data_IF_948089152679
#
_entry.id   IF_948089152679
#
_cell.length_a   1.000
_cell.length_b   1.000
_cell.length_c   1.000
_cell.angle_alpha   90.00
_cell.angle_beta   90.00
_cell.angle_gamma   90.00
#
_symmetry.space_group_name_H-M   'P 1'
#
loop_
_entity.id
_entity.type
_entity.pdbx_description
1 polymer ?
#
# COMPACT_ATOMS: atom_id res chain seq x y z
N UNK A 1 27.25 -54.45 23.68
CA UNK A 1 26.91 -54.35 22.34
C UNK A 1 25.10 -54.50 21.83
N UNK A 2 24.65 -55.41 22.66
CA UNK A 2 23.51 -55.52 21.76
C UNK A 2 22.25 -54.94 22.42
N UNK A 3 22.54 -54.71 24.04
CA UNK A 3 21.56 -53.98 24.73
C UNK A 3 21.87 -52.60 24.09
N UNK A 4 22.81 -51.69 23.94
CA UNK A 4 23.27 -50.50 23.27
C UNK A 4 21.93 -50.57 21.92
N UNK A 5 22.38 -51.15 20.75
CA UNK A 5 22.03 -51.23 19.65
C UNK A 5 20.21 -51.46 19.87
N UNK A 6 19.57 -52.29 20.85
CA UNK A 6 18.12 -51.71 20.92
C UNK A 6 17.75 -50.61 21.42
N UNK A 7 18.20 -49.96 22.84
CA UNK A 7 17.73 -48.57 22.46
C UNK A 7 18.00 -47.75 21.88
N UNK A 8 19.37 -47.92 20.83
CA UNK A 8 19.66 -46.95 19.84
C UNK A 8 18.23 -47.20 18.79
N UNK A 9 17.98 -48.44 18.44
CA UNK A 9 16.66 -48.74 17.81
C UNK A 9 15.27 -47.73 18.06
N UNK A 10 15.01 -48.09 19.49
CA UNK A 10 14.15 -47.25 19.81
C UNK A 10 14.11 -45.22 19.67
N UNK A 11 15.51 -44.90 19.85
CA UNK A 11 15.30 -43.94 19.57
C UNK A 11 15.11 -43.58 18.46
N UNK A 12 15.71 -43.87 17.36
CA UNK A 12 15.32 -43.50 15.90
C UNK A 12 13.86 -43.51 15.54
N UNK A 13 13.32 -44.77 15.94
CA UNK A 13 11.63 -45.06 15.84
C UNK A 13 11.53 -43.81 16.29
N UNK A 14 11.34 -43.38 17.97
CA UNK A 14 11.09 -42.09 18.55
C UNK A 14 11.18 -40.91 17.47
N UNK A 15 12.23 -40.68 17.18
CA UNK A 15 12.99 -39.39 16.36
C UNK A 15 11.94 -39.22 14.97
N UNK A 16 11.98 -40.08 14.60
CA UNK A 16 10.95 -40.55 13.13
C UNK A 16 9.54 -40.50 13.30
N UNK A 17 8.96 -40.87 14.36
CA UNK A 17 7.58 -40.30 15.31
C UNK A 17 6.99 -38.93 15.57
N UNK A 18 8.64 -38.35 16.53
CA UNK A 18 8.41 -36.81 17.14
C UNK A 18 8.87 -36.16 15.26
N UNK A 19 9.62 -35.98 14.94
CA UNK A 19 9.18 -35.74 13.80
C UNK A 19 8.46 -35.54 12.40
N UNK A 20 7.71 -36.79 12.60
CA UNK A 20 6.25 -36.60 12.02
C UNK A 20 5.33 -35.55 12.39
N UNK A 21 5.10 -35.93 13.65
CA UNK A 21 4.39 -34.72 14.79
C UNK A 21 4.80 -33.63 15.02
N UNK A 22 5.59 -33.19 15.14
CA UNK A 22 6.27 -31.41 15.26
C UNK A 22 5.98 -30.42 13.65
N UNK A 23 5.76 -31.39 12.41
CA UNK A 23 5.52 -30.74 10.88
C UNK A 23 3.94 -30.05 11.86
N UNK A 24 3.21 -30.30 12.47
CA UNK A 24 1.92 -30.34 12.58
C UNK A 24 2.30 -29.17 13.76
N UNK A 25 2.94 -28.85 14.29
CA UNK A 25 2.98 -27.87 15.57
C UNK A 25 4.30 -26.56 15.27
N UNK A 26 4.19 -26.51 13.60
CA UNK A 26 4.51 -24.95 13.45
C UNK A 26 3.70 -24.13 13.99
N UNK A 27 3.95 -23.17 14.92
CA UNK A 27 2.87 -22.30 15.69
C UNK A 27 2.21 -21.48 14.29
N UNK A 28 1.37 -22.06 14.22
CA UNK A 28 0.19 -21.47 12.95
C UNK A 28 -0.04 -19.88 13.32
N UNK A 29 1.28 -19.00 13.05
CA UNK A 29 0.57 -17.66 12.85
C UNK A 29 -0.33 -17.38 11.69
N UNK A 30 -1.44 -17.21 12.02
CA UNK A 30 -2.38 -17.42 11.27
C UNK A 30 -2.43 -15.94 10.26
N UNK A 31 -1.04 -15.40 10.54
CA UNK A 31 -1.36 -14.10 9.55
C UNK A 31 -0.58 -14.44 7.97
N UNK A 32 -0.80 -13.33 7.15
CA UNK A 32 -0.79 -14.05 5.55
C UNK A 32 0.88 -13.64 5.64
N UNK A 33 1.39 -12.25 6.04
CA UNK A 33 2.66 -11.96 6.16
C UNK A 33 3.22 -11.89 7.58
N UNK A 34 4.37 -12.34 7.31
CA UNK A 34 4.92 -12.04 9.16
C UNK A 34 6.16 -10.60 8.85
N UNK A 35 6.10 -9.60 8.19
CA UNK A 35 6.82 -8.22 7.68
C UNK A 35 6.48 -7.55 8.73
N UNK A 36 7.31 -6.18 8.96
CA UNK A 36 7.18 -5.20 9.42
C UNK A 36 7.41 -4.13 8.24
N UNK A 37 6.70 -2.62 8.61
CA UNK A 37 6.61 -2.18 7.28
C UNK A 37 8.07 -0.98 6.79
N UNK A 38 8.88 -1.70 8.27
CA UNK A 38 10.20 -0.45 8.10
C UNK A 38 11.58 -1.66 7.39
N UNK A 39 10.85 -2.65 7.36
CA UNK A 39 11.90 -3.46 6.47
C UNK A 39 11.66 -3.41 4.85
N UNK A 40 10.14 -2.96 4.38
CA UNK A 40 9.75 -2.81 3.18
C UNK A 40 10.42 -1.84 2.12
N UNK A 41 11.47 -2.03 1.64
CA UNK A 41 12.07 -1.07 0.46
C UNK A 41 11.04 -0.59 -0.61
N UNK A 42 10.25 -1.92 -1.01
CA UNK A 42 9.74 -1.91 -2.68
C UNK A 42 8.98 -3.21 -2.22
N UNK A 43 7.61 -2.57 -3.05
CA UNK A 43 6.62 -3.41 -3.21
C UNK A 43 6.00 -3.38 -4.67
N UNK A 44 5.73 -4.45 -5.14
CA UNK A 44 5.35 -4.71 -6.42
C UNK A 44 3.69 -5.38 -6.20
N UNK A 45 2.66 -4.49 -6.48
CA UNK A 45 1.83 -4.88 -7.24
C UNK A 45 1.12 -5.24 -9.06
N UNK A 46 0.69 -6.70 -8.78
CA UNK A 46 0.71 -7.50 -10.07
C UNK A 46 -0.74 -7.99 -9.93
N UNK A 47 -1.30 -7.65 -11.10
CA UNK A 47 -2.57 -8.89 -11.87
C UNK A 47 -2.58 -8.64 -13.53
N UNK A 48 -2.47 -9.97 -13.81
CA UNK A 48 -2.51 -10.21 -14.80
C UNK A 48 -1.09 -9.99 -15.56
N UNK A 49 -0.79 -9.17 -16.81
CA UNK A 49 0.23 -8.41 -17.47
C UNK A 49 0.93 -7.47 -16.71
N UNK A 50 0.03 -6.79 -16.41
CA UNK A 50 -0.09 -5.05 -15.40
C UNK A 50 0.61 -5.34 -14.28
N UNK A 51 1.87 -4.66 -14.02
CA UNK A 51 2.06 -4.22 -12.44
C UNK A 51 2.12 -3.11 -12.15
N UNK A 52 2.65 -2.31 -10.83
CA UNK A 52 2.99 -1.18 -10.58
C UNK A 52 3.99 -1.30 -9.64
N UNK A 53 5.23 -0.80 -9.35
CA UNK A 53 6.02 -0.50 -8.22
C UNK A 53 6.15 0.14 -7.44
N UNK A 54 5.71 0.34 -6.15
CA UNK A 54 6.46 1.71 -4.71
C UNK A 54 7.28 1.41 -4.43
N UNK A 55 8.09 2.05 -3.97
CA UNK A 55 9.54 1.71 -3.71
C UNK A 55 9.98 3.60 -2.75
N UNK A 56 10.34 2.98 -1.35
CA UNK A 56 10.79 4.03 -0.23
C UNK A 56 12.14 4.52 -1.43
N UNK A 57 12.03 5.79 -0.99
CA UNK A 57 12.90 6.72 -1.19
C UNK A 57 13.43 7.63 -0.22
N UNK A 58 14.46 7.36 0.90
CA UNK A 58 14.46 8.17 2.30
C UNK A 58 13.69 7.60 3.18
N UNK A 59 12.54 9.12 3.25
CA UNK A 59 11.44 8.78 4.35
C UNK A 59 9.46 8.68 3.21
N UNK A 60 10.08 8.63 2.11
CA UNK A 60 9.19 8.38 1.52
C UNK A 60 8.57 7.86 0.36
N UNK A 61 7.57 7.31 0.03
CA UNK A 61 6.90 6.59 -1.33
C UNK A 61 7.24 7.27 -2.49
N UNK A 62 7.63 6.32 -3.33
CA UNK A 62 7.21 7.08 -4.48
C UNK A 62 6.62 5.68 -5.82
N UNK A 63 6.41 6.22 -6.88
CA UNK A 63 5.57 5.23 -7.80
C UNK A 63 6.89 4.97 -8.71
N UNK A 64 6.99 3.76 -8.52
CA UNK A 64 8.12 3.97 -9.95
C UNK A 64 7.78 4.21 -11.61
N UNK A 65 8.26 4.88 -12.35
CA UNK A 65 8.34 5.22 -13.76
C UNK A 65 7.48 6.74 -13.71
N UNK A 66 6.60 6.91 -12.52
CA UNK A 66 5.73 8.12 -12.39
C UNK A 66 5.86 9.81 -11.58
N UNK A 67 7.23 9.55 -11.65
CA UNK A 67 7.32 11.17 -11.22
C UNK A 67 7.24 11.80 -10.23
N UNK A 68 5.77 12.28 -11.86
CA UNK A 68 5.22 13.35 -11.73
C UNK A 68 3.65 13.43 -10.67
N UNK A 69 3.51 12.18 -9.69
CA UNK A 69 2.68 11.86 -9.09
C UNK A 69 2.94 11.92 -7.67
N UNK A 70 2.06 12.71 -6.86
CA UNK A 70 2.61 12.84 -5.60
C UNK A 70 1.72 11.70 -4.57
N UNK A 71 2.78 11.13 -4.07
CA UNK A 71 2.05 9.82 -3.37
C UNK A 71 0.51 10.30 -2.32
N UNK A 72 -0.24 9.34 -2.52
CA UNK A 72 -1.06 9.54 -1.50
C UNK A 72 -0.67 8.43 -0.06
N UNK A 73 -0.65 9.03 1.00
CA UNK A 73 -0.34 8.57 2.09
C UNK A 73 -1.20 7.59 2.69
N UNK A 74 -2.27 8.21 2.71
CA UNK A 74 -3.59 7.17 3.11
C UNK A 74 -3.43 5.34 2.43
N UNK A 75 -2.71 5.27 1.35
CA UNK A 75 -2.79 4.08 0.46
C UNK A 75 -1.52 3.72 1.08
N UNK A 76 -0.71 4.05 1.32
CA UNK A 76 0.91 3.02 2.00
C UNK A 76 0.01 3.08 3.16
N UNK A 77 -0.62 3.49 3.87
CA UNK A 77 -1.06 3.22 5.25
C UNK A 77 -1.98 2.10 5.21
N UNK A 78 -2.36 1.83 4.51
CA UNK A 78 -3.82 0.54 3.74
C UNK A 78 -2.17 -0.57 4.06
N UNK A 79 -1.42 -0.75 3.21
CA UNK A 79 -0.40 -1.29 3.19
C UNK A 79 0.36 -2.01 4.49
N UNK A 80 0.32 -0.69 5.50
CA UNK A 80 0.32 -1.47 6.77
C UNK A 80 -0.13 -2.21 7.51
N UNK A 81 -1.62 -1.64 7.51
CA UNK A 81 -2.90 -1.68 8.43
C UNK A 81 -3.54 -2.92 8.27
N UNK A 82 -3.99 -2.71 7.10
CA UNK A 82 -4.38 -4.15 6.22
C UNK A 82 -4.14 -5.21 5.53
N UNK A 83 -2.47 -4.66 4.66
CA UNK A 83 -2.58 -5.64 3.72
C UNK A 83 -1.21 -6.75 4.64
N UNK A 84 -0.24 -5.80 5.37
CA UNK A 84 0.81 -6.53 6.47
C UNK A 84 0.49 -7.54 7.67
N UNK A 85 -1.01 -7.21 8.09
CA UNK A 85 -1.94 -7.77 9.05
C UNK A 85 -3.30 -8.26 8.89
N UNK A 86 -3.25 -8.76 7.87
CA UNK A 86 -4.30 -9.58 7.04
C UNK A 86 -4.21 -11.16 7.99
N UNK A 87 -5.23 -11.56 7.86
CA UNK A 87 -5.39 -13.33 8.78
C UNK A 87 -5.56 -13.79 7.81
N UNK A 88 -4.95 -14.99 7.51
CA UNK A 88 -5.96 -16.74 7.14
C UNK A 88 -6.59 -17.03 8.47
N UNK A 89 -8.48 -17.19 7.80
CA UNK A 89 -8.98 -17.58 8.76
C UNK A 89 -9.38 -19.52 8.38
N UNK A 90 -9.87 -19.97 7.63
CA UNK A 90 -9.96 -21.16 7.07
C UNK A 90 -9.65 -21.32 5.67
N UNK A 91 -9.07 -22.94 5.86
CA UNK A 91 -8.68 -23.43 4.44
C UNK A 91 -9.92 -23.72 3.58
N UNK A 92 -10.03 -23.30 2.45
CA UNK A 92 -11.39 -23.40 1.62
C UNK A 92 -11.22 -24.66 0.54
N UNK A 93 -9.78 -25.13 0.04
CA UNK A 93 -9.68 -25.83 -0.79
C UNK A 93 -7.88 -26.23 -0.52
N UNK A 94 -7.60 -26.90 -1.12
CA UNK A 94 -6.04 -27.59 -0.97
C UNK A 94 -5.51 -28.15 -2.30
N UNK A 95 -6.73 -27.92 -3.92
CA UNK A 95 -6.55 -28.45 -4.78
C UNK A 95 -6.15 -27.42 -5.82
N UNK A 96 -5.02 -27.72 -6.43
CA UNK A 96 -4.60 -27.07 -7.16
C UNK A 96 -5.79 -26.61 -8.67
N UNK A 97 -6.27 -27.40 -8.93
CA UNK A 97 -7.49 -27.14 -10.25
C UNK A 97 -8.55 -26.50 -9.68
N UNK A 98 -8.68 -26.20 -8.30
CA UNK A 98 -9.82 -24.98 -7.82
C UNK A 98 -9.32 -24.01 -8.05
N UNK A 99 -8.14 -23.43 -8.05
CA UNK A 99 -7.69 -22.08 -7.77
C UNK A 99 -8.36 -20.76 -8.55
N UNK A 100 -8.57 -21.05 -9.68
CA UNK A 100 -9.27 -20.38 -10.82
C UNK A 100 -10.67 -19.99 -10.16
N UNK A 101 -11.34 -21.50 -9.06
CA UNK A 101 -12.68 -20.69 -8.85
C UNK A 101 -12.60 -19.97 -8.05
N UNK A 102 -11.39 -19.67 -6.84
CA UNK A 102 -11.02 -18.59 -6.31
C UNK A 102 -10.53 -17.67 -6.73
N UNK A 103 -10.28 -17.34 -8.13
CA UNK A 103 -9.43 -15.73 -7.94
C UNK A 103 -7.90 -15.54 -7.97
N UNK A 104 -7.33 -16.80 -7.27
CA UNK A 104 -5.83 -17.14 -6.79
C UNK A 104 -4.67 -17.60 -7.47
N UNK A 105 -5.33 -18.03 -8.88
CA UNK A 105 -4.57 -18.74 -10.26
C UNK A 105 -3.56 -17.04 -10.23
N UNK A 106 -2.24 -17.42 -10.91
CA UNK A 106 -1.49 -16.40 -11.50
C UNK A 106 -1.82 -15.55 -12.32
N UNK A 107 -3.07 -15.29 -13.19
CA UNK A 107 -3.63 -14.47 -14.20
C UNK A 107 -4.66 -14.04 -13.67
N UNK A 108 -5.88 -14.52 -12.57
CA UNK A 108 -6.90 -13.79 -12.30
C UNK A 108 -6.69 -12.83 -10.72
N UNK A 109 -6.06 -13.61 -10.04
CA UNK A 109 -6.01 -13.20 -8.64
C UNK A 109 -4.29 -11.93 -8.67
N UNK A 110 -4.73 -11.34 -7.89
CA UNK A 110 -3.87 -9.82 -6.92
C UNK A 110 -2.55 -10.39 -6.88
N UNK A 111 -1.19 -10.60 -7.46
CA UNK A 111 -0.18 -10.78 -6.47
C UNK A 111 0.66 -9.21 -6.03
N UNK A 112 0.91 -9.69 -4.74
CA UNK A 112 1.57 -8.48 -4.01
C UNK A 112 2.86 -9.28 -3.98
N UNK A 113 3.85 -8.91 -3.96
CA UNK A 113 5.66 -9.18 -3.46
C UNK A 113 5.73 -7.59 -2.87
N UNK A 114 6.81 -8.01 -1.32
CA UNK A 114 7.45 -7.39 -0.88
C UNK A 114 8.90 -7.47 -0.66
N UNK A 115 9.82 -6.29 -0.90
CA UNK A 115 11.39 -6.80 -1.09
C UNK A 115 11.73 -5.90 -0.25
N UNK A 116 12.93 -6.50 0.35
CA UNK A 116 13.72 -5.57 1.37
C UNK A 116 14.73 -4.58 0.58
N UNK A 117 15.77 -3.77 1.33
CA UNK A 117 16.72 -2.66 0.60
C UNK A 117 17.83 -3.92 0.05
N UNK A 118 18.06 -5.28 0.04
CA UNK A 118 18.68 -5.70 -0.85
C UNK A 118 18.14 -6.73 -2.13
N UNK A 119 16.60 -5.85 -2.43
CA UNK A 119 16.07 -6.74 -2.88
C UNK A 119 15.98 -7.82 -3.10
N UNK A 120 15.42 -8.60 -1.98
CA UNK A 120 15.20 -9.58 -1.82
C UNK A 120 13.64 -9.98 -1.66
N UNK A 121 13.17 -11.33 -1.59
CA UNK A 121 11.51 -11.26 -1.63
C UNK A 121 11.64 -11.63 -0.20
N UNK A 122 11.07 -10.81 1.03
CA UNK A 122 10.53 -10.78 2.38
C UNK A 122 9.44 -11.36 2.45
N UNK A 123 8.13 -11.07 1.35
CA UNK A 123 7.00 -12.31 1.50
C UNK A 123 5.95 -11.73 -0.28
N UNK A 124 5.37 -12.73 -0.07
CA UNK A 124 4.84 -12.98 -1.47
C UNK A 124 2.95 -13.83 -1.03
N UNK A 125 2.03 -13.22 -1.90
CA UNK A 125 0.60 -14.17 -1.92
C UNK A 125 0.15 -13.69 -2.96
N UNK A 126 -0.84 -14.17 -3.72
CA UNK A 126 -1.85 -13.97 -4.61
C UNK A 126 -3.11 -13.56 -3.39
N UNK A 127 -4.02 -12.94 -3.88
CA UNK A 127 -5.54 -12.34 -2.89
C UNK A 127 -6.26 -12.50 -4.51
N UNK A 128 -7.50 -13.42 -3.78
CA UNK A 128 -8.68 -13.51 -4.89
C UNK A 128 -9.86 -13.19 -4.62
N UNK A 129 -10.79 -12.25 -5.54
CA UNK A 129 -11.95 -12.14 -4.79
C UNK A 129 -13.13 -13.16 -4.56
N UNK A 130 -13.70 -13.12 -3.52
CA UNK A 130 -14.46 -13.75 -3.03
C UNK A 130 -16.10 -13.23 -3.93
N UNK A 131 -16.77 -14.42 -4.38
CA UNK A 131 -18.21 -14.33 -5.27
C UNK A 131 -18.98 -14.09 -4.76
N UNK A 132 -19.05 -15.15 -3.39
CA UNK A 132 -20.25 -14.71 -2.09
C UNK A 132 -20.28 -13.85 -1.08
N UNK A 133 -18.89 -13.88 -0.66
CA UNK A 133 -18.48 -12.65 0.94
C UNK A 133 -17.54 -12.06 0.04
N UNK A 134 -18.25 -10.63 0.33
CA UNK A 134 -17.42 -9.64 -0.39
C UNK A 134 -16.34 -8.74 1.03
N UNK A 135 -17.09 -8.94 1.91
CA UNK A 135 -16.24 -8.59 3.19
C UNK A 135 -14.52 -9.35 3.96
N UNK A 136 -14.97 -10.69 2.93
CA UNK A 136 -13.49 -10.89 2.68
C UNK A 136 -13.17 -11.43 1.60
N UNK A 137 -11.70 -12.12 1.38
CA UNK A 137 -11.14 -12.34 0.21
C UNK A 137 -10.49 -13.98 0.44
N UNK A 138 -9.82 -14.36 -0.53
CA UNK A 138 -9.18 -15.66 -0.92
C UNK A 138 -7.72 -15.33 -0.89
N UNK A 139 -7.15 -16.26 -0.34
CA UNK A 139 -5.29 -15.95 -0.58
C UNK A 139 -4.96 -16.89 -0.74
N UNK A 140 -3.83 -17.24 -1.41
CA UNK A 140 -2.66 -18.61 -1.89
C UNK A 140 -1.52 -17.74 -1.31
N UNK A 141 -0.44 -18.60 -0.56
CA UNK A 141 0.81 -18.27 -0.51
C UNK A 141 1.73 -19.26 -1.54
N UNK A 142 2.76 -18.77 -2.19
CA UNK A 142 3.60 -19.01 -2.55
C UNK A 142 4.03 -20.91 -2.28
N UNK A 143 4.30 -21.51 -3.45
CA UNK A 143 4.62 -22.67 -2.93
C UNK A 143 3.95 -23.36 -2.10
N UNK A 144 2.37 -23.43 -1.68
CA UNK A 144 1.79 -24.07 -1.16
C UNK A 144 0.08 -24.23 -1.78
N UNK A 145 -0.50 -24.98 -1.76
CA UNK A 145 -2.00 -26.06 -2.91
C UNK A 145 -3.30 -24.87 -1.80
N UNK A 146 -2.61 -24.76 -0.43
CA UNK A 146 -4.25 -24.09 -0.08
C UNK A 146 -4.59 -22.86 -0.20
N UNK A 147 -5.75 -22.72 -0.50
CA UNK A 147 -6.41 -21.28 -0.50
C UNK A 147 -7.10 -21.14 0.76
N UNK A 148 -6.69 -20.13 1.07
CA UNK A 148 -7.44 -19.48 2.75
C UNK A 148 -8.07 -18.99 2.35
N UNK A 149 -9.02 -18.38 3.66
CA UNK A 149 -9.84 -17.33 3.28
C UNK A 149 -9.37 -16.25 4.72
N UNK A 150 -9.82 -14.94 4.05
CA UNK A 150 -9.16 -14.14 4.98
C UNK A 150 -10.27 -13.40 6.00
N UNK A 151 -9.29 -12.78 6.88
CA UNK A 151 -10.42 -12.09 8.10
C UNK A 151 -11.10 -10.61 7.57
N UNK A 152 -10.33 -10.32 6.37
CA UNK A 152 -10.97 -9.02 5.97
C UNK A 152 -10.53 -9.18 4.42
N UNK A 153 -12.00 -8.27 3.85
CA UNK A 153 -11.06 -7.90 2.23
C UNK A 153 -10.16 -6.95 1.55
N UNK A 154 -9.01 -7.54 1.18
CA UNK A 154 -8.05 -6.55 0.81
C UNK A 154 -7.62 -6.05 -0.30
N UNK A 155 -8.54 -6.64 -1.42
CA UNK A 155 -8.39 -6.30 -2.81
C UNK A 155 -8.33 -4.87 -3.30
N UNK A 156 -9.38 -4.00 -2.67
CA UNK A 156 -9.90 -2.72 -2.83
C UNK A 156 -8.23 -1.89 -2.89
N UNK A 157 -7.32 -2.31 -1.82
CA UNK A 157 -6.33 -1.59 -1.31
C UNK A 157 -5.21 -1.68 -2.19
N UNK A 158 -5.29 -2.75 -3.11
CA UNK A 158 -4.19 -3.35 -4.38
C UNK A 158 -4.47 -3.20 -5.76
N UNK A 159 -3.74 -2.20 -5.87
CA UNK A 159 -4.48 -1.56 -7.31
C UNK A 159 -2.86 -1.41 -8.52
N UNK A 160 -3.70 -2.12 -9.68
CA UNK A 160 -1.88 -1.80 -10.55
C UNK A 160 -1.89 -0.27 -11.12
N UNK A 161 -3.00 0.33 -10.88
CA UNK A 161 -2.94 2.21 -11.48
C UNK A 161 -2.19 2.82 -10.96
N UNK A 162 -1.84 3.92 -11.25
CA UNK A 162 -0.54 4.82 -10.88
C UNK A 162 -1.26 5.85 -10.01
N UNK A 163 -2.76 6.13 -10.66
CA UNK A 163 -3.46 7.45 -10.46
C UNK A 163 -4.32 6.95 -8.83
N UNK A 164 -4.30 5.81 -8.72
CA UNK A 164 -4.74 4.88 -7.21
C UNK A 164 -3.74 5.72 -5.89
N UNK A 165 -2.32 4.99 -6.57
CA UNK A 165 -1.25 5.44 -5.41
C UNK A 165 -1.33 7.08 -5.42
N UNK A 166 -1.25 7.96 -6.77
CA UNK A 166 -1.04 8.86 -6.35
C UNK A 166 -1.67 10.05 -7.21
N UNK A 167 -1.63 11.55 -6.86
CA UNK A 167 -2.57 12.09 -7.15
C UNK A 167 -1.54 13.06 -8.11
N UNK A 168 -2.21 13.61 -9.38
CA UNK A 168 -1.29 15.15 -9.93
C UNK A 168 -1.42 16.20 -8.41
N UNK A 169 0.04 16.98 -8.54
CA UNK A 169 0.14 18.21 -8.05
C UNK A 169 -1.33 19.07 -8.24
N UNK A 170 -1.43 19.54 -7.20
CA UNK A 170 -2.69 21.10 -8.40
C UNK A 170 -1.60 22.26 -8.93
N UNK A 171 -2.14 22.33 -9.68
CA UNK A 171 -1.96 23.96 -10.78
C UNK A 171 -1.59 24.70 -9.90
N UNK A 172 -0.04 25.46 -10.35
CA UNK A 172 0.36 26.78 -9.57
C UNK A 172 -0.42 27.61 -9.39
N UNK A 173 -0.62 28.28 -8.27
CA UNK A 173 -1.65 29.59 -7.88
C UNK A 173 -1.75 30.28 -9.41
N UNK A 174 -2.79 30.73 -9.97
CA UNK A 174 -2.84 31.75 -10.89
C UNK A 174 -1.51 33.27 -10.57
N UNK A 175 -0.40 34.23 -11.06
CA UNK A 175 -0.17 35.05 -10.26
C UNK A 175 -1.29 36.32 -10.48
N UNK A 176 -0.98 36.45 -8.75
CA UNK A 176 -1.93 37.54 -8.27
C UNK A 176 -1.42 38.81 -9.28
N UNK A 177 -3.02 39.28 -10.29
CA UNK A 177 -3.41 40.14 -10.87
C UNK A 177 -2.24 41.74 -10.66
N UNK A 178 -1.22 41.79 -10.47
CA UNK A 178 -0.93 42.87 -9.59
C UNK A 178 -1.93 44.42 -10.16
N UNK A 179 -2.16 44.42 -9.07
CA UNK A 179 -3.48 45.76 -9.06
C UNK A 179 -2.34 47.01 -9.66
N UNK A 180 -2.55 47.15 -10.54
CA UNK A 180 -2.22 48.57 -11.10
C UNK A 180 -2.63 49.77 -10.19
N UNK A 181 -1.97 50.05 -8.72
CA UNK A 181 -2.28 51.66 -8.77
C UNK A 181 -1.97 52.51 -9.71
N UNK A 182 -3.56 52.73 -9.56
CA UNK A 182 -3.85 54.42 -10.20
C UNK A 182 -3.12 55.44 -9.10
N UNK A 183 -2.43 55.81 -10.25
CA UNK A 183 -2.08 57.06 -9.35
C UNK A 183 -2.77 58.40 -9.24
N UNK A 184 -3.79 58.29 -8.43
CA UNK A 184 -4.55 59.58 -8.16
C UNK A 184 -3.51 60.79 -7.30
N UNK A 185 -2.73 61.45 -8.17
CA UNK A 185 -2.38 62.60 -7.45
C UNK A 185 -3.40 63.21 -6.91
N UNK A 186 -3.07 64.07 -5.87
CA UNK A 186 -4.18 64.76 -5.62
C UNK A 186 -4.37 66.25 -6.38
N UNK A 187 -5.45 67.01 -6.73
CA UNK A 187 -5.91 68.14 -7.17
C UNK A 187 -5.67 68.82 -6.01
N UNK A 188 -4.91 69.97 -6.02
CA UNK A 188 -4.43 71.13 -5.07
C UNK A 188 -5.69 71.83 -5.62
N UNK A 189 -6.63 71.96 -4.88
CA UNK A 189 -7.60 72.90 -4.73
C UNK A 189 -7.15 74.31 -4.19
N UNK A 190 -6.83 75.51 -5.24
CA UNK A 190 -6.19 76.78 -5.33
C UNK A 190 -7.27 77.62 -4.90
N UNK A 191 -7.39 78.03 -3.60
CA UNK A 191 -8.17 79.05 -2.80
C UNK A 191 -7.23 80.17 -2.44
N UNK A 192 -7.65 81.13 -3.78
CA UNK A 192 -6.99 82.69 -3.89
C UNK A 192 -8.66 83.30 -3.76
N UNK A 193 -8.64 84.32 -2.68
CA UNK A 193 -9.58 85.19 -2.38
C UNK A 193 -8.86 86.34 -3.12
N UNK A 194 -9.94 87.27 -3.71
CA UNK A 194 -10.17 88.53 -4.38
C UNK A 194 -11.77 88.93 -4.03
N UNK A 195 -11.79 90.10 -3.19
CA UNK A 195 -12.31 91.23 -3.16
C UNK A 195 -12.51 92.42 -1.64
N UNK A 196 -10.85 93.26 -2.14
CA UNK A 196 -10.67 94.08 -1.49
C UNK A 196 -11.83 95.53 -1.63
N UNK A 197 -12.08 96.13 -0.51
CA UNK A 197 -11.91 97.73 0.09
C UNK A 197 -12.21 98.80 -1.23
N UNK A 198 -13.42 99.20 -1.25
CA UNK A 198 -13.16 100.64 -1.79
C UNK A 198 -14.25 101.46 -1.54
N UNK A 199 -13.89 102.31 -0.77
CA UNK A 199 -14.66 103.79 -0.42
C UNK A 199 -16.50 104.51 -0.78
N UNK A 200 -16.77 104.37 0.39
CA UNK A 200 -16.91 106.08 1.24
C UNK A 200 -17.89 106.46 0.64
N UNK A 201 -18.29 108.01 1.55
CA UNK A 201 -19.43 108.00 2.47
C UNK A 201 -20.84 109.11 1.63
N UNK A 202 -21.62 109.41 2.93
CA UNK A 202 -22.44 110.37 2.95
C UNK A 202 -23.82 109.59 4.01
#
# INVERSE_FOLDING_TARGET
MKILAAILGVIVILYFISQSGQKKYQTQSNSVFSIVMEEVYRFKVEKDSIYIYLQRKDTTWQIMGHDSLLIQTNRINDIENNILTVKRESVVSNNPSKWNSFNVDDSLGTKVTFYDFNEEVIGEAIFGRSKSDWQRSYVRLIGEDNVYMTNENVINRLQTRPTFWGKKPPPPPEPAEEQKQEDSSPEVEDNAGLNGEGAEPE
#
